data_IF_216271907473
#
_entry.id   IF_216271907473
#
_cell.length_a   1.000
_cell.length_b   1.000
_cell.length_c   1.000
_cell.angle_alpha   90.00
_cell.angle_beta   90.00
_cell.angle_gamma   90.00
#
_symmetry.space_group_name_H-M   'P 1'
#
loop_
_entity.id
_entity.type
_entity.pdbx_description
1 polymer ?
#
# COMPACT_ATOMS: atom_id res chain seq x y z
N UNK A 1 4.23 -7.10 7.23
CA UNK A 1 3.03 -7.18 8.06
C UNK A 1 2.31 -8.69 8.17
N UNK A 2 2.32 -9.04 9.32
CA UNK A 2 1.39 -10.77 9.86
C UNK A 2 -0.08 -10.80 9.60
N UNK A 3 -0.40 -11.84 9.11
CA UNK A 3 -1.90 -11.98 8.24
C UNK A 3 -2.80 -11.66 9.16
N UNK A 4 -2.72 -11.80 10.53
CA UNK A 4 -3.93 -10.90 11.84
C UNK A 4 -3.60 -9.44 12.23
N UNK A 5 -2.69 -9.37 11.22
CA UNK A 5 -2.35 -7.04 11.51
C UNK A 5 -3.03 -6.94 10.15
N UNK A 6 -3.19 -7.73 9.18
CA UNK A 6 -3.69 -7.61 7.92
C UNK A 6 -5.31 -7.19 8.29
N UNK A 7 -5.50 -8.56 8.79
CA UNK A 7 -7.12 -8.96 8.99
C UNK A 7 -7.72 -7.45 9.78
N UNK A 8 -7.18 -6.85 10.96
CA UNK A 8 -7.39 -5.85 11.53
C UNK A 8 -7.72 -4.14 10.52
N UNK A 9 -6.58 -4.44 9.78
CA UNK A 9 -6.37 -2.99 9.23
C UNK A 9 -7.25 -3.42 7.57
N UNK A 10 -7.25 -4.02 6.87
CA UNK A 10 -7.90 -4.47 5.90
C UNK A 10 -9.67 -3.80 5.88
N UNK A 11 -10.57 -4.11 6.99
CA UNK A 11 -11.70 -3.48 6.70
C UNK A 11 -11.40 -1.59 7.25
N UNK A 12 -10.41 -1.01 7.60
CA UNK A 12 -10.66 0.13 7.65
C UNK A 12 -9.93 1.00 6.59
N UNK A 13 -9.67 0.24 5.40
CA UNK A 13 -9.28 0.76 3.98
C UNK A 13 -10.69 1.25 3.37
N UNK A 14 -10.49 2.05 2.50
CA UNK A 14 -11.77 2.51 1.61
C UNK A 14 -11.71 1.56 0.96
N UNK A 15 -13.33 0.91 -0.20
CA UNK A 15 -13.31 0.56 -0.61
C UNK A 15 -12.55 0.12 -1.84
N UNK A 16 -11.96 -0.89 -2.39
CA UNK A 16 -11.33 -1.01 -3.98
C UNK A 16 -11.52 -0.12 -5.11
N UNK A 17 -10.94 0.89 -5.86
CA UNK A 17 -11.37 1.90 -6.83
C UNK A 17 -11.55 0.69 -7.76
N UNK A 18 -13.03 -0.25 -8.40
CA UNK A 18 -13.39 -0.77 -9.21
C UNK A 18 -14.64 0.00 -9.78
N UNK A 19 -14.38 1.05 -10.89
CA UNK A 19 -14.99 1.33 -11.55
C UNK A 19 -14.54 1.97 -12.85
N UNK A 20 -15.42 2.21 -13.86
CA UNK A 20 -15.24 3.49 -14.87
C UNK A 20 -15.34 4.53 -14.81
N UNK A 21 -15.48 4.93 -13.43
CA UNK A 21 -15.52 6.31 -13.11
C UNK A 21 -14.58 6.74 -11.95
N UNK A 22 -13.50 5.69 -11.66
CA UNK A 22 -13.00 5.33 -10.78
C UNK A 22 -11.66 5.43 -10.91
N UNK A 23 -10.81 6.05 -11.45
CA UNK A 23 -9.04 6.46 -11.54
C UNK A 23 -9.01 5.04 -12.18
N UNK A 24 -7.09 5.25 -11.50
CA UNK A 24 -6.12 4.04 -12.28
C UNK A 24 -6.28 2.55 -11.55
N UNK A 25 -6.72 1.99 -11.93
CA UNK A 25 -6.88 0.22 -11.11
C UNK A 25 -5.45 -0.09 -10.60
N UNK A 26 -5.87 -0.68 -9.65
CA UNK A 26 -5.07 -0.95 -8.24
C UNK A 26 -4.21 -1.97 -9.10
N UNK A 27 -2.80 -2.12 -9.54
CA UNK A 27 -2.17 -2.68 -10.34
C UNK A 27 -1.15 -3.29 -9.43
N UNK A 28 -1.58 -3.46 -7.90
CA UNK A 28 -1.11 -3.99 -6.92
C UNK A 28 -1.94 -4.24 -5.63
N UNK A 29 -1.10 -6.05 -4.87
CA UNK A 29 -2.30 -6.00 -3.38
C UNK A 29 -2.54 -5.37 -2.61
N UNK A 30 -3.69 -4.50 -2.34
CA UNK A 30 -3.17 -3.44 -1.14
C UNK A 30 -2.62 -3.62 -0.22
N UNK A 31 -2.36 -5.21 0.07
CA UNK A 31 -1.42 -5.17 1.32
C UNK A 31 -0.30 -4.93 1.07
N UNK A 32 0.71 -5.07 0.10
CA UNK A 32 1.69 -4.43 -0.42
C UNK A 32 1.93 -2.95 -0.30
N UNK A 33 0.76 -2.03 -0.62
CA UNK A 33 1.06 -0.55 -0.46
C UNK A 33 1.15 -0.41 0.97
N UNK A 34 -0.01 -0.90 1.78
CA UNK A 34 0.50 -0.34 3.29
C UNK A 34 1.50 -1.36 4.21
N UNK A 35 1.93 -2.33 3.75
CA UNK A 35 3.38 -2.68 4.06
C UNK A 35 4.58 -1.68 3.57
N UNK A 36 4.39 -1.31 2.62
CA UNK A 36 5.40 -0.04 2.02
C UNK A 36 4.81 1.32 2.67
N UNK A 37 3.90 1.85 3.02
CA UNK A 37 4.07 2.59 4.09
C UNK A 37 4.13 2.24 5.72
N UNK A 38 4.17 1.24 6.00
CA UNK A 38 4.78 1.11 7.33
C UNK A 38 6.06 0.68 7.24
N UNK A 39 6.94 0.36 6.28
CA UNK A 39 7.67 0.04 6.12
C UNK A 39 8.75 1.24 6.10
N UNK A 40 7.94 2.96 5.44
CA UNK A 40 8.57 4.13 5.64
C UNK A 40 8.81 4.99 6.71
N UNK A 41 7.30 4.37 7.49
CA UNK A 41 6.99 4.80 9.03
C UNK A 41 7.88 3.97 9.89
N UNK A 42 8.58 2.69 9.63
CA UNK A 42 9.07 2.53 10.53
C UNK A 42 10.60 2.07 10.69
N UNK A 43 11.02 2.97 9.10
CA UNK A 43 12.40 3.00 8.96
C UNK A 43 12.63 4.31 8.86
N UNK A 44 11.43 5.67 9.02
CA UNK A 44 12.19 7.10 8.53
C UNK A 44 12.44 7.14 7.36
N UNK A 45 13.05 6.42 6.52
CA UNK A 45 13.36 6.43 4.89
C UNK A 45 12.64 7.36 4.12
N UNK A 46 13.09 8.11 2.93
CA UNK A 46 12.51 9.02 2.54
C UNK A 46 11.47 7.86 1.40
N UNK A 47 10.31 8.30 0.52
CA UNK A 47 9.85 7.48 -0.39
C UNK A 47 10.43 7.36 -1.67
N UNK A 48 11.52 7.79 -1.96
CA UNK A 48 12.62 7.65 -3.30
C UNK A 48 13.55 6.81 -3.02
N UNK A 49 13.83 6.14 -1.49
CA UNK A 49 14.49 5.19 -0.80
C UNK A 49 13.92 3.43 -0.66
N UNK A 50 12.61 3.85 -0.98
CA UNK A 50 11.80 2.79 -1.03
C UNK A 50 12.25 1.64 -1.57
N UNK A 51 12.52 0.53 -1.17
CA UNK A 51 12.60 -0.93 -1.86
C UNK A 51 12.39 -1.53 -2.74
N UNK A 52 13.10 -1.78 -4.62
CA UNK A 52 12.20 -2.05 -5.29
C UNK A 52 11.49 -3.49 -5.23
N UNK A 53 11.55 -4.37 -4.26
CA UNK A 53 10.37 -4.87 -3.54
C UNK A 53 9.48 -4.73 -2.82
N UNK A 54 8.89 -3.36 -2.98
CA UNK A 54 7.97 -2.99 -2.94
C UNK A 54 6.99 -2.41 -4.31
N UNK A 55 5.80 -1.92 -3.84
CA UNK A 55 5.28 -1.01 -5.10
C UNK A 55 6.22 0.24 -5.46
N UNK A 56 6.30 0.82 -6.76
CA UNK A 56 7.22 2.28 -7.09
C UNK A 56 6.15 3.62 -5.60
N UNK A 57 7.21 3.79 -4.97
CA UNK A 57 6.75 4.91 -4.44
C UNK A 57 5.41 6.00 -5.02
N UNK A 58 5.61 5.97 -5.92
CA UNK A 58 4.01 7.00 -6.69
C UNK A 58 3.01 5.82 -6.89
N UNK A 59 2.88 5.00 -6.65
CA UNK A 59 1.86 3.95 -6.66
C UNK A 59 1.80 4.09 -5.09
N UNK A 60 2.32 4.52 -4.19
CA UNK A 60 2.33 4.40 -2.86
C UNK A 60 1.68 5.50 -2.14
N UNK A 61 2.01 6.53 -2.53
CA UNK A 61 1.96 8.15 -2.24
C UNK A 61 0.36 8.53 -3.13
#
# INVERSE_FOLDING_TARGET
MTNNQWASTEPLLPAARVGPEGGRRDKHPRRRIVDAIFYVVRTGCAWRQLPRDFALWQTVY
#
